data_IF_185236241473
#
_entry.id   IF_185236241473
#
_cell.length_a   1.000
_cell.length_b   1.000
_cell.length_c   1.000
_cell.angle_alpha   90.00
_cell.angle_beta   90.00
_cell.angle_gamma   90.00
#
_symmetry.space_group_name_H-M   'P 1'
#
loop_
_entity.id
_entity.type
_entity.pdbx_description
1 polymer ?
#
# COMPACT_ATOMS: atom_id res chain seq x y z
N UNK A 1 -33.16 -3.80 -5.69
CA UNK A 1 -31.54 -2.63 -6.32
C UNK A 1 -30.78 -3.85 -6.40
N UNK A 2 -29.85 -4.25 -7.69
CA UNK A 2 -28.91 -4.91 -7.99
C UNK A 2 -27.92 -4.07 -7.56
N UNK A 3 -27.24 -4.89 -6.71
CA UNK A 3 -25.79 -3.85 -7.12
C UNK A 3 -24.80 -4.61 -7.90
N UNK A 4 -24.58 -4.38 -9.19
CA UNK A 4 -23.83 -4.52 -10.18
C UNK A 4 -22.75 -3.83 -9.40
N UNK A 5 -21.15 -4.30 -9.14
CA UNK A 5 -19.88 -4.22 -8.88
C UNK A 5 -19.57 -3.34 -9.80
N UNK A 6 -19.37 -2.26 -9.65
CA UNK A 6 -18.44 -1.27 -10.64
C UNK A 6 -17.22 -1.83 -11.13
N UNK A 7 -17.22 -2.47 -12.21
CA UNK A 7 -16.27 -2.76 -13.41
C UNK A 7 -15.77 -1.96 -13.93
N UNK A 8 -15.24 -0.40 -13.25
CA UNK A 8 -14.11 0.36 -13.50
C UNK A 8 -13.33 0.68 -12.86
N UNK A 9 -12.23 -0.30 -12.79
CA UNK A 9 -10.91 0.32 -12.58
C UNK A 9 -10.13 1.38 -12.68
N UNK A 10 -10.79 2.46 -11.81
CA UNK A 10 -10.08 3.61 -11.48
C UNK A 10 -8.50 3.71 -11.37
N UNK A 11 -7.44 3.30 -13.11
CA UNK A 11 -6.32 3.70 -13.03
C UNK A 11 -5.73 4.40 -11.95
N UNK A 12 -4.90 3.44 -11.04
CA UNK A 12 -4.16 4.25 -9.65
C UNK A 12 -4.68 4.41 -8.47
N UNK A 13 -5.50 3.95 -7.90
CA UNK A 13 -6.06 3.10 -7.07
C UNK A 13 -5.24 1.97 -6.61
N UNK A 14 -5.11 2.00 -4.97
CA UNK A 14 -4.43 0.90 -4.19
C UNK A 14 -5.59 -0.32 -3.91
N UNK A 15 -5.46 -1.37 -3.86
CA UNK A 15 -6.05 -2.61 -4.06
C UNK A 15 -5.54 -3.61 -3.07
N UNK A 16 -6.43 -4.38 -3.00
CA UNK A 16 -5.87 -5.93 -1.86
C UNK A 16 -4.81 -6.55 -3.19
N UNK A 17 -3.96 -6.79 -2.46
CA UNK A 17 -2.96 -7.87 -3.41
C UNK A 17 -2.20 -6.66 -4.77
N UNK A 18 -2.25 -5.09 -4.53
CA UNK A 18 -1.97 -4.69 -5.69
C UNK A 18 -0.08 -4.56 -4.84
N UNK A 19 0.20 -4.09 -5.98
CA UNK A 19 1.93 -3.52 -5.94
C UNK A 19 1.05 -2.05 -5.44
N UNK A 20 2.24 -1.61 -4.31
CA UNK A 20 2.83 -0.06 -4.18
C UNK A 20 4.09 0.43 -3.68
N UNK A 21 4.70 1.44 -4.12
CA UNK A 21 5.64 2.26 -3.88
C UNK A 21 6.00 2.85 -2.83
N UNK A 22 6.15 2.66 -1.99
CA UNK A 22 6.17 3.98 -0.86
C UNK A 22 6.74 5.22 -1.42
N UNK A 23 6.48 6.41 -0.73
CA UNK A 23 6.83 7.79 -1.41
C UNK A 23 7.91 8.47 -0.75
N UNK A 24 8.38 8.11 0.56
CA UNK A 24 8.74 8.51 1.82
C UNK A 24 9.67 7.69 2.76
N UNK A 25 10.61 7.62 3.35
CA UNK A 25 11.41 6.71 4.42
C UNK A 25 10.16 6.49 5.66
N UNK A 26 10.14 5.51 5.72
CA UNK A 26 8.74 5.12 7.28
C UNK A 26 9.93 4.17 7.94
N UNK A 27 9.38 4.60 9.21
CA UNK A 27 10.01 3.83 10.07
C UNK A 27 9.68 2.64 10.86
N UNK A 28 9.44 1.19 11.14
CA UNK A 28 8.49 0.68 11.95
C UNK A 28 8.97 0.78 13.22
N UNK A 29 8.13 -0.19 14.41
CA UNK A 29 7.73 0.14 15.60
C UNK A 29 9.15 -0.56 16.19
N UNK A 30 9.88 -1.08 15.81
CA UNK A 30 11.04 -1.63 15.68
C UNK A 30 12.52 -1.26 15.66
N UNK A 31 12.11 0.11 14.90
CA UNK A 31 13.22 0.99 14.44
C UNK A 31 13.97 0.74 13.29
N UNK A 32 13.31 -0.56 12.59
CA UNK A 32 13.62 -1.08 11.37
C UNK A 32 13.09 0.34 9.83
N UNK A 33 14.33 0.78 9.27
CA UNK A 33 13.82 1.78 8.05
C UNK A 33 13.24 1.55 7.03
N UNK A 34 12.28 1.66 6.03
CA UNK A 34 11.78 1.26 4.46
C UNK A 34 12.04 2.06 4.05
N UNK A 35 12.86 2.42 2.98
CA UNK A 35 13.35 3.87 2.11
C UNK A 35 12.61 3.93 1.58
N UNK A 36 12.16 5.26 0.68
CA UNK A 36 11.84 5.78 -0.08
C UNK A 36 11.49 5.31 -1.53
N UNK A 37 11.04 4.71 -2.45
CA UNK A 37 10.83 4.20 -3.16
C UNK A 37 11.15 2.54 -2.99
N UNK A 38 10.88 2.08 -1.69
CA UNK A 38 10.55 0.89 -1.90
C UNK A 38 9.10 0.11 -2.46
N UNK A 39 9.18 -1.35 -2.53
CA UNK A 39 7.60 -1.39 -3.51
C UNK A 39 7.34 -2.54 -2.21
N UNK A 40 6.04 -2.78 -2.14
CA UNK A 40 5.52 -3.66 -1.32
C UNK A 40 4.34 -4.54 -2.01
N UNK A 41 3.42 -5.16 -1.39
CA UNK A 41 2.64 -5.94 -1.95
C UNK A 41 1.40 -5.28 -0.27
N UNK A 42 0.30 -4.78 -1.18
CA UNK A 42 -1.15 -4.14 0.20
C UNK A 42 -1.80 -6.08 0.62
N UNK A 43 -1.29 -5.56 1.93
CA UNK A 43 -1.82 -6.88 2.50
C UNK A 43 -3.58 -6.37 3.01
N UNK A 44 -3.58 -5.74 3.33
CA UNK A 44 -4.73 -5.04 3.91
C UNK A 44 -5.25 -3.97 3.39
N UNK A 45 -6.97 -3.40 3.36
CA UNK A 45 -7.01 -1.77 3.19
C UNK A 45 -7.87 -1.83 4.33
N UNK A 46 -7.35 -0.38 4.97
CA UNK A 46 -8.26 0.23 6.34
C UNK A 46 -9.06 1.31 5.96
N UNK A 47 -10.02 1.73 6.90
CA UNK A 47 -10.55 3.21 7.19
C UNK A 47 -11.02 3.40 5.71
N UNK A 48 -11.38 2.46 4.91
CA UNK A 48 -12.26 3.11 3.43
C UNK A 48 -11.16 3.61 2.26
N UNK A 49 -9.83 2.83 2.94
CA UNK A 49 -8.83 3.54 1.93
C UNK A 49 -7.89 4.62 2.18
N UNK A 50 -7.88 5.02 3.47
CA UNK A 50 -7.35 5.97 3.90
C UNK A 50 -5.70 5.50 4.31
N UNK A 51 -5.59 4.23 4.49
CA UNK A 51 -4.48 3.44 5.15
C UNK A 51 -4.38 2.03 4.80
N UNK A 52 -3.23 1.57 4.20
CA UNK A 52 -3.15 0.03 4.37
C UNK A 52 -2.13 -0.64 4.98
N UNK A 53 -2.12 -2.18 4.90
CA UNK A 53 -1.18 -2.35 5.85
C UNK A 53 -0.32 -3.02 4.08
N UNK A 54 1.32 -3.09 4.05
CA UNK A 54 1.96 -3.32 3.06
C UNK A 54 3.03 -4.39 3.90
N UNK A 55 3.40 -5.35 3.33
CA UNK A 55 4.14 -6.26 3.09
C UNK A 55 5.18 -5.73 2.37
N UNK A 56 6.57 -5.41 3.03
CA UNK A 56 7.76 -5.18 1.78
C UNK A 56 8.70 -5.89 1.85
N UNK A 57 9.56 -7.09 0.97
CA UNK A 57 10.37 -7.82 0.91
C UNK A 57 11.96 -7.37 0.13
N UNK A 58 12.13 -6.27 -0.35
CA UNK A 58 13.04 -5.47 -1.35
C UNK A 58 13.17 -4.20 -0.93
N UNK A 59 14.11 -2.93 -0.14
CA UNK A 59 15.44 -3.63 0.00
C UNK A 59 15.33 -4.09 1.35
N UNK A 60 14.19 -4.11 2.14
CA UNK A 60 14.50 -4.63 3.66
C UNK A 60 12.46 -5.16 3.86
N UNK A 61 12.79 -6.40 4.43
CA UNK A 61 11.84 -7.15 4.70
C UNK A 61 11.08 -6.38 6.32
N UNK A 62 9.87 -5.95 5.55
CA UNK A 62 8.71 -5.03 6.93
C UNK A 62 7.94 -5.29 6.38
N UNK A 63 6.54 -5.56 7.42
CA UNK A 63 5.07 -4.82 7.41
C UNK A 63 5.05 -3.69 7.98
N UNK A 64 4.36 -2.87 7.06
CA UNK A 64 3.50 -1.28 7.71
C UNK A 64 2.57 -0.73 7.80
N UNK A 65 1.79 -0.41 8.82
CA UNK A 65 0.72 0.23 8.31
C UNK A 65 1.31 2.01 7.68
N UNK A 66 0.30 2.14 6.38
CA UNK A 66 0.82 3.30 5.67
C UNK A 66 -0.05 4.03 5.24
N UNK A 67 -0.34 5.47 5.45
CA UNK A 67 -1.41 5.94 5.09
C UNK A 67 -1.34 6.05 3.19
N UNK A 68 -2.61 6.11 2.68
CA UNK A 68 -2.61 6.02 1.39
C UNK A 68 -1.90 7.30 0.46
N UNK A 69 -2.08 8.19 0.94
CA UNK A 69 -1.27 9.42 0.29
C UNK A 69 0.34 9.58 0.50
N UNK A 70 0.83 8.74 1.19
CA UNK A 70 1.97 8.37 1.20
C UNK A 70 2.20 6.50 0.11
N UNK A 71 1.71 6.08 -0.37
CA UNK A 71 1.79 5.10 -1.49
C UNK A 71 1.43 5.31 -3.01
N UNK A 72 1.88 4.76 -3.72
CA UNK A 72 2.29 5.09 -5.31
C UNK A 72 1.35 3.69 -5.68
N UNK A 73 0.47 3.68 -6.35
CA UNK A 73 -0.29 2.10 -6.99
C UNK A 73 0.51 1.88 -8.17
N UNK A 74 1.45 0.83 -8.22
CA UNK A 74 2.12 0.27 -9.46
C UNK A 74 1.25 -0.69 -10.10
N UNK A 75 1.16 -0.47 -11.63
CA UNK A 75 0.83 -1.23 -12.41
C UNK A 75 1.73 -2.47 -12.80
#
# INVERSE_FOLDING_TARGET
>A
MTNEPDILTKSGALSFLGRARLRAERQARDGTRVPAGAAGTVVEILGGGQACIVEFVDPVQAVLTVRAEDLTALR
#
